data_IF_488602310426
#
_entry.id   IF_488602310426
#
_cell.length_a   1.000
_cell.length_b   1.000
_cell.length_c   1.000
_cell.angle_alpha   90.00
_cell.angle_beta   90.00
_cell.angle_gamma   90.00
#
_symmetry.space_group_name_H-M   'P 1'
#
loop_
_entity.id
_entity.type
_entity.pdbx_description
1 polymer ?
#
# COMPACT_ATOMS: atom_id res chain seq x y z
N UNK A 1 3.24 16.92 -7.43
CA UNK A 1 3.29 15.60 -7.69
C UNK A 1 4.72 14.81 -8.08
N UNK A 2 4.86 13.73 -8.29
CA UNK A 2 5.48 12.64 -8.60
C UNK A 2 5.67 13.26 -10.48
N UNK A 3 7.33 13.48 -11.00
CA UNK A 3 6.89 13.11 -12.38
C UNK A 3 6.70 11.94 -12.76
N UNK A 4 6.09 11.93 -14.41
CA UNK A 4 5.75 10.64 -15.20
C UNK A 4 6.98 10.05 -15.22
N UNK A 5 8.37 10.59 -15.60
CA UNK A 5 9.38 10.01 -15.60
C UNK A 5 10.25 9.21 -14.39
N UNK A 6 9.96 9.98 -13.30
CA UNK A 6 9.95 9.65 -11.62
C UNK A 6 9.45 8.13 -11.41
N UNK A 7 7.97 8.59 -11.16
CA UNK A 7 7.30 7.37 -11.28
C UNK A 7 7.68 6.43 -11.89
N UNK A 8 7.50 6.26 -13.34
CA UNK A 8 8.28 5.06 -14.41
C UNK A 8 9.82 4.37 -13.37
N UNK A 9 10.42 5.27 -13.01
CA UNK A 9 11.50 4.72 -12.39
C UNK A 9 11.72 4.12 -11.25
N UNK A 10 10.95 4.71 -10.13
CA UNK A 10 10.29 3.87 -9.38
C UNK A 10 9.93 2.31 -9.76
N UNK A 11 8.74 2.65 -10.43
CA UNK A 11 8.69 1.04 -10.50
C UNK A 11 9.59 -0.17 -11.10
N UNK A 12 10.06 0.26 -11.95
CA UNK A 12 11.72 -0.51 -12.62
C UNK A 12 12.42 -0.56 -11.17
N UNK A 13 12.91 -0.02 -10.06
CA UNK A 13 13.65 -0.13 -9.40
C UNK A 13 12.85 -1.56 -7.77
N UNK A 14 11.43 -0.68 -7.74
CA UNK A 14 10.67 -1.90 -7.09
C UNK A 14 10.70 -3.46 -7.48
N UNK A 15 10.52 -3.53 -8.96
CA UNK A 15 10.21 -4.73 -9.15
C UNK A 15 11.60 -5.34 -9.56
N UNK A 16 12.78 -4.46 -9.81
CA UNK A 16 14.19 -5.27 -9.96
C UNK A 16 14.35 -5.40 -8.43
N UNK A 17 14.40 -4.47 -7.48
CA UNK A 17 14.94 -4.96 -5.89
C UNK A 17 13.70 -6.28 -5.34
N UNK A 18 12.73 -6.23 -5.52
CA UNK A 18 11.79 -7.37 -5.30
C UNK A 18 12.28 -8.59 -6.06
N UNK A 19 11.99 -8.40 -7.36
CA UNK A 19 13.28 -9.72 -7.96
C UNK A 19 14.32 -10.10 -7.42
N UNK A 20 15.59 -9.38 -7.31
CA UNK A 20 16.85 -9.54 -6.20
C UNK A 20 16.39 -9.74 -5.22
N UNK A 21 15.91 -9.49 -4.06
CA UNK A 21 15.23 -10.33 -2.88
C UNK A 21 14.81 -11.72 -3.38
N UNK A 22 14.01 -11.79 -4.41
CA UNK A 22 13.33 -13.33 -3.78
C UNK A 22 14.77 -14.45 -4.66
N UNK A 23 15.81 -13.99 -5.64
CA UNK A 23 16.98 -14.73 -6.05
C UNK A 23 17.48 -14.92 -4.62
N UNK A 24 18.34 -13.74 -3.83
CA UNK A 24 18.43 -14.02 -2.54
C UNK A 24 17.75 -14.83 -1.96
N UNK A 25 16.89 -14.64 -1.49
CA UNK A 25 15.73 -15.73 -0.73
C UNK A 25 16.15 -17.44 -1.03
N UNK A 26 15.93 -17.43 -1.91
CA UNK A 26 15.81 -18.59 -2.91
C UNK A 26 17.87 -19.48 -2.54
N UNK A 27 18.49 -18.49 -2.85
CA UNK A 27 20.06 -18.92 -2.62
C UNK A 27 20.27 -18.60 -0.99
N UNK A 28 19.47 -18.24 0.11
CA UNK A 28 19.27 -18.95 0.89
C UNK A 28 18.99 -19.86 1.51
N UNK A 29 18.10 -20.47 1.35
CA UNK A 29 17.35 -21.66 1.17
C UNK A 29 18.08 -22.76 0.48
N UNK A 30 18.78 -22.60 -0.17
CA UNK A 30 19.44 -23.54 -1.09
C UNK A 30 18.71 -23.82 -2.34
N UNK A 31 18.03 -23.37 -2.82
CA UNK A 31 17.08 -23.43 -3.94
C UNK A 31 17.78 -22.69 -5.20
N UNK A 32 17.42 -23.31 -6.84
CA UNK A 32 17.36 -22.67 -7.42
C UNK A 32 17.66 -21.22 -7.56
N UNK A 33 17.94 -20.15 -7.83
CA UNK A 33 18.14 -18.82 -7.64
C UNK A 33 17.32 -18.29 -8.09
N UNK A 34 16.63 -18.55 -9.60
CA UNK A 34 15.68 -18.29 -10.27
C UNK A 34 14.69 -20.05 -10.37
N UNK A 35 13.49 -19.53 -10.18
CA UNK A 35 12.64 -21.03 -10.85
C UNK A 35 11.18 -20.36 -10.84
N UNK A 36 10.93 -20.75 -11.94
CA UNK A 36 9.17 -19.89 -12.29
C UNK A 36 8.24 -20.95 -11.19
N UNK A 37 7.54 -20.09 -10.75
CA UNK A 37 6.25 -20.60 -9.87
C UNK A 37 5.54 -21.22 -10.63
N UNK A 38 4.72 -22.61 -9.78
CA UNK A 38 3.96 -23.14 -10.75
C UNK A 38 2.74 -23.16 -9.51
N UNK A 39 2.55 -22.55 -8.69
CA UNK A 39 1.36 -22.75 -7.32
C UNK A 39 0.31 -21.93 -8.13
N UNK A 40 -0.67 -22.27 -8.11
CA UNK A 40 -2.12 -21.49 -9.00
C UNK A 40 -2.17 -21.34 -7.72
N UNK A 41 -2.45 -19.85 -8.13
CA UNK A 41 -3.22 -19.31 -7.22
C UNK A 41 -4.54 -18.51 -7.79
N UNK A 42 -5.49 -19.43 -7.64
CA UNK A 42 -6.78 -19.37 -8.65
C UNK A 42 -7.82 -18.82 -7.40
N UNK A 43 -8.77 -18.29 -7.60
CA UNK A 43 -9.98 -17.95 -6.63
C UNK A 43 -10.75 -16.49 -6.44
N UNK A 44 -11.99 -16.34 -6.39
CA UNK A 44 -12.54 -15.40 -5.68
C UNK A 44 -12.30 -14.87 -4.82
N UNK A 45 -12.08 -15.25 -3.22
CA UNK A 45 -11.33 -15.35 -2.10
C UNK A 45 -10.45 -14.66 -2.23
N UNK A 46 -9.42 -15.54 -2.98
CA UNK A 46 -7.96 -14.71 -2.90
C UNK A 46 -7.79 -13.71 -3.68
N UNK A 47 -8.61 -13.29 -4.81
CA UNK A 47 -8.35 -12.14 -5.43
C UNK A 47 -9.14 -10.71 -4.60
N UNK A 48 -10.28 -11.35 -3.76
CA UNK A 48 -10.80 -10.33 -3.00
C UNK A 48 -10.04 -9.77 -1.66
N UNK A 49 -9.48 -10.63 -1.23
CA UNK A 49 -8.39 -10.60 0.12
C UNK A 49 -7.47 -9.43 -0.77
N UNK A 50 -6.71 -9.50 -2.25
CA UNK A 50 -5.87 -8.56 -2.44
C UNK A 50 -6.43 -7.26 -2.46
N UNK A 51 -7.94 -7.14 -2.75
CA UNK A 51 -8.73 -5.66 -2.44
C UNK A 51 -8.40 -5.11 -1.10
N UNK A 52 -8.75 -6.42 -0.48
CA UNK A 52 -9.22 -5.92 1.19
C UNK A 52 -7.62 -5.30 1.98
N UNK A 53 -6.57 -6.42 1.16
CA UNK A 53 -5.01 -6.01 2.19
C UNK A 53 -4.67 -4.76 1.45
N UNK A 54 -4.82 -4.33 0.26
CA UNK A 54 -4.53 -3.63 -0.92
C UNK A 54 -4.90 -2.03 0.38
N UNK A 55 -6.15 -1.79 0.15
CA UNK A 55 -7.27 -1.07 0.51
C UNK A 55 -6.59 -0.67 2.15
N UNK A 56 -6.28 -1.77 3.15
CA UNK A 56 -5.77 -1.63 4.60
C UNK A 56 -4.50 -0.63 4.66
N UNK A 57 -3.61 -1.32 3.85
CA UNK A 57 -2.83 -0.99 3.45
C UNK A 57 -2.10 0.57 3.29
N UNK A 58 -3.02 0.63 2.49
CA UNK A 58 -2.95 2.11 2.16
C UNK A 58 -3.41 2.78 3.31
N UNK A 59 -4.91 2.97 3.66
CA UNK A 59 -5.64 3.45 5.09
C UNK A 59 -4.36 3.55 5.98
N UNK A 60 -4.10 2.57 6.42
CA UNK A 60 -2.96 2.81 7.47
C UNK A 60 -1.74 3.40 7.00
N UNK A 61 -1.17 3.78 5.91
CA UNK A 61 0.06 4.26 5.55
C UNK A 61 -0.69 5.84 5.74
N UNK A 62 -1.52 6.16 5.04
CA UNK A 62 -2.18 8.07 5.12
C UNK A 62 -2.91 7.94 6.78
N UNK A 63 -3.32 6.81 7.45
CA UNK A 63 -3.90 7.51 8.40
C UNK A 63 -2.68 7.30 9.05
N UNK A 64 -1.61 7.65 9.47
CA UNK A 64 -0.80 7.39 10.11
C UNK A 64 0.02 8.80 9.85
N UNK A 65 0.21 8.39 8.31
CA UNK A 65 0.36 10.03 8.08
C UNK A 65 0.27 11.44 8.44
N UNK A 66 -1.44 11.25 8.37
CA UNK A 66 -2.34 12.31 8.23
C UNK A 66 -2.22 12.67 9.78
N UNK A 67 -2.39 11.55 10.96
CA UNK A 67 -2.02 11.96 12.34
C UNK A 67 -1.17 12.63 12.95
N UNK A 68 0.15 12.95 12.00
CA UNK A 68 1.07 13.74 12.23
C UNK A 68 2.45 12.37 12.83
N UNK A 69 2.37 11.58 12.61
CA UNK A 69 2.86 10.34 13.19
C UNK A 69 3.90 9.77 12.06
N UNK A 70 4.19 10.14 11.15
CA UNK A 70 5.22 9.87 10.18
C UNK A 70 5.91 8.99 10.26
N UNK A 71 6.61 9.37 11.73
CA UNK A 71 8.05 8.22 12.01
C UNK A 71 7.41 6.96 12.34
N UNK A 72 5.86 6.41 12.23
CA UNK A 72 5.82 5.34 12.64
C UNK A 72 4.98 4.46 11.58
N UNK A 73 4.86 4.90 10.63
CA UNK A 73 4.48 3.97 9.19
C UNK A 73 5.60 2.84 9.33
N UNK A 74 6.52 2.84 8.86
CA UNK A 74 7.33 1.91 9.20
C UNK A 74 6.89 0.13 9.94
N UNK A 75 6.25 0.90 11.17
CA UNK A 75 6.01 -0.02 12.24
C UNK A 75 5.01 -0.65 11.96
N UNK A 76 3.80 0.68 11.31
CA UNK A 76 2.27 0.55 10.94
C UNK A 76 2.49 -0.62 9.64
N UNK A 77 3.32 -0.17 9.00
CA UNK A 77 2.76 -1.11 7.43
C UNK A 77 3.17 -2.39 7.68
N UNK A 78 4.74 -3.00 8.62
CA UNK A 78 4.95 -4.20 9.39
C UNK A 78 3.65 -4.86 9.16
N UNK A 79 3.52 -4.02 10.62
CA UNK A 79 2.46 -4.76 11.43
C UNK A 79 0.77 -5.24 10.72
N UNK A 80 0.76 -4.34 10.07
CA UNK A 80 -0.55 -4.50 8.82
C UNK A 80 -0.38 -5.86 7.89
N UNK A 81 0.91 -5.80 7.13
CA UNK A 81 1.33 -6.97 5.92
C UNK A 81 1.34 -8.15 6.93
N UNK A 82 2.03 -8.21 8.51
CA UNK A 82 1.90 -9.23 9.39
C UNK A 82 0.81 -9.87 9.20
N UNK A 83 -0.01 -9.05 9.66
CA UNK A 83 -1.74 -9.23 10.26
C UNK A 83 -2.31 -9.74 9.00
N UNK A 84 -2.06 -8.97 7.95
CA UNK A 84 -2.98 -9.25 5.91
C UNK A 84 -2.67 -10.83 6.00
N UNK A 85 -1.03 -11.23 6.20
CA UNK A 85 -0.53 -12.64 6.10
C UNK A 85 -1.60 -14.11 6.53
N UNK A 86 -1.86 -12.95 8.13
CA UNK A 86 -2.61 -14.21 9.03
C UNK A 86 -3.79 -14.01 8.76
N UNK A 87 -5.02 -13.27 8.10
CA UNK A 87 -6.01 -12.80 8.31
C UNK A 87 -6.46 -13.20 6.74
N UNK A 88 -5.49 -12.87 6.01
CA UNK A 88 -6.51 -13.03 4.25
C UNK A 88 -6.28 -14.42 3.74
N UNK A 89 -6.82 -14.44 2.76
CA UNK A 89 -6.68 -15.79 2.12
C UNK A 89 -5.65 -15.83 0.96
N UNK A 90 -5.34 -14.97 0.68
CA UNK A 90 -4.03 -14.39 -0.52
C UNK A 90 -2.32 -14.62 0.38
N UNK A 91 -2.30 -14.68 1.60
CA UNK A 91 -1.28 -14.10 2.58
C UNK A 91 -0.83 -12.63 1.67
N UNK A 92 -1.57 -11.65 1.45
CA UNK A 92 -1.27 -10.75 1.14
C UNK A 92 0.08 -9.99 0.37
N UNK A 93 -0.14 -10.15 -0.36
CA UNK A 93 0.59 -9.45 -1.92
C UNK A 93 0.72 -7.90 -2.05
N UNK A 94 -0.44 -7.76 -2.15
CA UNK A 94 -0.87 -5.96 -2.08
C UNK A 94 0.34 -5.31 -2.46
N UNK A 95 0.99 -5.60 -3.65
CA UNK A 95 1.80 -4.73 -4.74
C UNK A 95 2.38 -5.26 -5.29
N UNK A 96 2.14 -4.70 -6.70
CA UNK A 96 2.36 -5.71 -8.04
C UNK A 96 4.17 -5.52 -8.08
N UNK A 97 5.20 -5.51 -8.15
CA UNK A 97 6.31 -5.66 -7.68
C UNK A 97 6.31 -6.86 -7.12
N UNK A 98 5.85 -6.82 -5.81
CA UNK A 98 6.11 -8.66 -5.28
C UNK A 98 5.19 -9.42 -5.97
N UNK A 99 4.32 -9.00 -6.36
CA UNK A 99 3.38 -10.20 -7.52
C UNK A 99 4.51 -10.73 -8.17
N UNK A 100 5.34 -9.69 -9.01
CA UNK A 100 5.65 -10.04 -10.21
C UNK A 100 7.25 -11.19 -9.48
N UNK A 101 7.59 -10.55 -9.03
CA UNK A 101 8.93 -10.95 -8.51
C UNK A 101 8.93 -12.63 -7.61
N UNK A 102 7.30 -12.62 -7.59
CA UNK A 102 7.07 -13.73 -6.72
C UNK A 102 7.18 -15.21 -7.61
N UNK A 103 6.61 -14.56 -9.11
CA UNK A 103 6.97 -15.89 -10.33
C UNK A 103 8.51 -16.62 -10.30
N UNK A 104 9.39 -15.95 -9.41
CA UNK A 104 11.10 -16.66 -9.96
C UNK A 104 11.06 -17.49 -8.70
N UNK A 105 10.25 -17.83 -7.57
CA UNK A 105 10.38 -19.26 -6.56
C UNK A 105 8.94 -19.56 -6.90
N UNK A 106 9.62 -21.07 -7.26
CA UNK A 106 9.12 -22.39 -7.00
C UNK A 106 8.48 -22.78 -6.07
N UNK A 107 8.12 -21.77 -4.65
CA UNK A 107 7.72 -22.37 -3.65
C UNK A 107 6.18 -22.24 -3.11
N UNK A 108 5.66 -22.48 -2.00
CA UNK A 108 4.38 -22.06 -1.47
C UNK A 108 3.96 -20.73 -1.19
N UNK A 109 5.46 -19.55 -1.92
CA UNK A 109 5.37 -18.61 -1.18
C UNK A 109 5.48 -17.81 -3.10
N UNK A 110 5.27 -18.77 -4.10
CA UNK A 110 5.30 -18.40 -5.32
C UNK A 110 3.92 -18.26 -5.86
N UNK A 111 3.43 -17.45 -7.59
CA UNK A 111 2.27 -17.36 -8.26
C UNK A 111 2.92 -18.10 -9.70
N UNK A 112 1.50 -18.64 -10.11
CA UNK A 112 1.94 -18.82 -11.89
C UNK A 112 1.92 -17.91 -12.34
N UNK A 113 2.13 -17.95 -13.62
CA UNK A 113 2.39 -16.86 -14.57
C UNK A 113 0.65 -16.10 -14.62
N UNK A 114 -0.06 -17.11 -14.93
CA UNK A 114 -2.11 -16.83 -15.29
C UNK A 114 -2.05 -16.27 -14.36
N UNK A 115 -2.00 -16.64 -12.74
CA UNK A 115 -2.61 -15.79 -11.76
C UNK A 115 -2.64 -14.46 -11.66
N UNK A 116 -1.11 -13.45 -11.62
CA UNK A 116 -0.47 -12.74 -11.98
C UNK A 116 -1.41 -11.36 -12.18
N UNK A 117 -1.96 -11.06 -13.50
CA UNK A 117 -2.89 -10.16 -13.58
C UNK A 117 -4.35 -9.92 -12.71
N UNK A 118 -4.51 -11.13 -12.39
CA UNK A 118 -5.84 -11.15 -11.15
C UNK A 118 -5.63 -9.91 -10.31
N UNK A 119 -4.34 -10.91 -9.47
CA UNK A 119 -3.96 -10.32 -8.22
C UNK A 119 -3.34 -8.94 -8.57
N UNK A 120 -2.64 -8.18 -10.25
CA UNK A 120 -2.49 -7.00 -9.69
C UNK A 120 -3.43 -5.88 -10.21
N UNK A 121 -4.92 -6.45 -10.96
CA UNK A 121 -5.97 -5.42 -10.96
C UNK A 121 -6.78 -5.69 -9.68
N UNK A 122 -6.64 -7.06 -8.82
CA UNK A 122 -7.15 -6.10 -7.22
C UNK A 122 -6.79 -5.56 -6.88
N UNK A 123 -4.94 -5.41 -6.70
CA UNK A 123 -4.47 -4.37 -5.63
C UNK A 123 -4.89 -3.15 -5.95
N UNK A 124 -4.70 -2.85 -7.81
CA UNK A 124 -5.23 -1.68 -8.36
C UNK A 124 -6.69 -1.01 -7.58
N UNK A 125 -7.76 -2.26 -8.28
CA UNK A 125 -9.19 -1.77 -7.45
C UNK A 125 -8.87 -1.64 -5.57
N UNK A 126 -8.19 -2.18 -5.15
CA UNK A 126 -7.70 -2.06 -3.45
C UNK A 126 -7.59 -0.16 -3.66
N UNK A 127 -6.85 0.29 -4.06
CA UNK A 127 -5.46 1.16 -4.18
C UNK A 127 -6.72 2.58 -4.53
N UNK A 128 -7.95 2.30 -5.85
CA UNK A 128 -8.65 3.63 -6.17
C UNK A 128 -9.65 3.33 -4.75
N UNK A 129 -10.06 2.40 -4.24
CA UNK A 129 -10.77 2.23 -3.33
C UNK A 129 -10.22 3.01 -2.05
N UNK A 130 -9.38 3.29 -1.69
CA UNK A 130 -8.52 3.83 -0.54
C UNK A 130 -7.95 5.43 -1.10
N UNK A 131 -8.27 5.35 -2.06
CA UNK A 131 -7.35 6.77 -2.79
C UNK A 131 -8.99 7.89 -2.55
N UNK A 132 -10.04 7.11 -2.76
CA UNK A 132 -11.69 7.49 -2.66
C UNK A 132 -11.87 7.78 -1.19
N UNK A 133 -11.44 6.65 -0.29
CA UNK A 133 -12.28 6.80 1.07
C UNK A 133 -11.06 7.66 1.89
N UNK A 134 -10.03 8.22 1.51
CA UNK A 134 -8.63 9.15 1.88
C UNK A 134 -9.08 10.32 1.76
N UNK A 135 -9.53 10.71 0.40
CA UNK A 135 -9.74 11.84 -0.24
C UNK A 135 -11.53 12.59 1.05
N UNK A 136 -11.94 11.35 0.97
CA UNK A 136 -13.45 11.83 2.18
C UNK A 136 -13.37 11.55 3.31
N UNK A 137 -12.61 11.11 3.90
CA UNK A 137 -12.17 11.23 5.16
C UNK A 137 -11.52 12.07 5.66
N UNK A 138 -10.46 12.77 4.85
CA UNK A 138 -9.60 13.65 4.79
C UNK A 138 -9.55 15.27 4.38
N UNK A 139 -10.89 15.34 4.15
CA UNK A 139 -11.44 16.23 3.00
C UNK A 139 -11.22 17.98 4.08
N UNK A 140 -10.85 18.83 3.85
CA UNK A 140 -10.64 19.75 4.57
C UNK A 140 -12.26 20.33 5.65
N UNK A 141 -12.48 20.32 6.14
CA UNK A 141 -13.93 20.74 7.36
C UNK A 141 -13.99 22.23 6.96
N UNK A 142 -15.47 22.30 6.70
CA UNK A 142 -15.99 23.66 6.58
C UNK A 142 -15.41 24.84 7.87
N UNK A 143 -14.86 24.38 8.82
CA UNK A 143 -14.27 25.73 9.41
C UNK A 143 -13.18 25.90 8.86
N UNK A 144 -12.25 25.34 7.94
CA UNK A 144 -11.01 26.26 7.23
C UNK A 144 -11.45 27.00 6.32
N UNK A 145 -12.73 26.69 5.49
CA UNK A 145 -12.71 27.42 4.47
C UNK A 145 -13.41 29.00 5.26
N UNK A 146 -13.99 28.63 6.80
CA UNK A 146 -14.75 30.26 6.81
C UNK A 146 -13.74 30.95 7.74
N UNK A 147 -12.72 30.05 8.19
CA UNK A 147 -11.36 30.96 8.76
C UNK A 147 -10.41 31.71 8.05
N UNK A 148 -10.20 31.32 6.26
CA UNK A 148 -10.04 31.92 5.68
C UNK A 148 -10.78 32.94 4.61
N UNK A 149 -12.31 32.81 4.77
CA UNK A 149 -13.16 33.74 3.92
C UNK A 149 -13.38 35.10 5.13
N UNK A 150 -13.38 34.84 6.39
CA UNK A 150 -13.77 35.60 7.50
C UNK A 150 -12.48 35.82 8.14
N UNK A 151 -11.32 36.46 8.52
CA UNK A 151 -10.52 36.35 9.55
C UNK A 151 -11.34 37.22 10.33
N UNK A 152 -11.47 35.96 11.47
CA UNK A 152 -11.85 36.17 12.85
C UNK A 152 -10.68 36.97 13.74
N UNK A 153 -10.48 38.37 13.68
CA UNK A 153 -9.35 38.90 14.35
C UNK A 153 -10.07 39.03 16.08
N UNK A 154 -9.18 38.54 16.62
CA UNK A 154 -9.34 38.39 18.38
C UNK A 154 -10.07 40.16 18.83
N UNK A 155 -11.62 39.66 18.84
CA UNK A 155 -12.10 41.18 19.51
C UNK A 155 -12.05 40.72 21.09
N UNK A 156 -10.95 40.53 21.72
CA UNK A 156 -10.55 40.34 23.36
C UNK A 156 -9.36 41.57 23.60
N UNK A 157 -9.35 42.51 23.53
CA UNK A 157 -8.76 43.94 23.50
C UNK A 157 -9.36 45.00 23.39
N UNK A 158 -10.39 45.63 23.94
CA UNK A 158 -11.11 46.52 24.04
C UNK A 158 -11.85 46.74 25.62
N UNK A 159 -11.93 45.96 26.80
CA UNK A 159 -12.62 46.21 27.36
C UNK A 159 -11.94 45.98 28.90
N UNK A 160 -11.00 47.06 28.71
CA UNK A 160 -9.95 46.79 30.03
C UNK A 160 -9.44 48.33 30.34
N UNK A 161 -10.30 48.91 30.99
CA UNK A 161 -9.72 50.51 31.92
C UNK A 161 -9.15 51.18 31.54
N UNK A 162 -9.96 52.57 32.05
CA UNK A 162 -8.88 53.61 32.83
C UNK A 162 -8.76 54.82 31.14
#
# INVERSE_FOLDING_TARGET
GLTRRLAAGYVVAQVGGAATGVVLANALFGLPAVAIATTHRSGTALIASEVVATYGLLLVIFGVVRSGRAAAVPAAVGSWIAAAIYFTSSASFANPAVTIARLLTDTYTGIAPPAVPGFIGAQVVGAAAAWLTIRWLFAPGPELADDIVVPRHNRAETGASR
#
